data_IF_898977686197
#
_entry.id   IF_898977686197
#
_cell.length_a   1.000
_cell.length_b   1.000
_cell.length_c   1.000
_cell.angle_alpha   90.00
_cell.angle_beta   90.00
_cell.angle_gamma   90.00
#
_symmetry.space_group_name_H-M   'P 1'
#
loop_
_entity.id
_entity.type
_entity.pdbx_description
1 polymer ?
#
# COMPACT_ATOMS: atom_id res chain seq x y z
N UNK A 1 1.71 -25.87 -4.43
CA UNK A 1 1.50 -24.73 -3.66
C UNK A 1 2.33 -24.29 -2.25
N UNK A 2 3.05 -23.05 -2.06
CA UNK A 2 3.62 -23.15 -0.71
C UNK A 2 3.08 -21.58 -0.63
N UNK A 3 3.07 -21.23 0.87
CA UNK A 3 2.92 -20.11 1.43
C UNK A 3 4.79 -19.64 2.08
N UNK A 4 5.45 -18.62 1.83
CA UNK A 4 6.39 -17.63 2.05
C UNK A 4 6.31 -16.75 2.41
N UNK A 5 7.11 -16.24 3.14
CA UNK A 5 7.18 -14.38 3.41
C UNK A 5 6.90 -13.71 1.92
N UNK A 6 6.12 -12.69 2.38
CA UNK A 6 6.47 -11.55 1.21
C UNK A 6 7.90 -11.38 0.74
N UNK A 7 8.30 -11.16 -0.76
CA UNK A 7 9.44 -10.37 -0.58
C UNK A 7 9.38 -9.72 -1.70
N UNK A 8 10.16 -8.52 -2.00
CA UNK A 8 10.59 -7.75 -3.01
C UNK A 8 10.12 -8.08 -4.01
N UNK A 9 10.84 -9.11 -4.56
CA UNK A 9 10.59 -9.38 -5.71
C UNK A 9 8.85 -10.10 -6.33
N UNK A 10 8.10 -10.22 -5.29
CA UNK A 10 6.32 -10.38 -5.50
C UNK A 10 6.08 -9.13 -5.67
N UNK A 11 6.04 -7.92 -5.39
CA UNK A 11 5.98 -6.77 -5.70
C UNK A 11 4.70 -6.33 -6.59
N UNK A 12 5.65 -6.36 -7.66
CA UNK A 12 4.51 -6.70 -8.58
C UNK A 12 3.55 -7.35 -9.25
N UNK A 13 3.40 -8.65 -8.97
CA UNK A 13 2.33 -9.36 -8.72
C UNK A 13 1.34 -9.19 -7.89
N UNK A 14 1.77 -9.01 -6.51
CA UNK A 14 1.12 -8.39 -5.17
C UNK A 14 0.27 -6.83 -5.55
N UNK A 15 0.81 -6.10 -6.38
CA UNK A 15 0.33 -4.75 -6.80
C UNK A 15 -0.69 -5.25 -8.06
N UNK A 16 -0.78 -6.11 -8.64
CA UNK A 16 -1.26 -6.61 -9.81
C UNK A 16 -2.82 -7.05 -9.29
N UNK A 17 -2.54 -8.01 -8.37
CA UNK A 17 -3.81 -9.29 -7.42
C UNK A 17 -4.26 -7.73 -6.22
N UNK A 18 -3.42 -7.09 -5.77
CA UNK A 18 -4.40 -5.50 -5.13
C UNK A 18 -5.13 -5.34 -5.72
N UNK A 19 -5.10 -4.21 -7.19
CA UNK A 19 -5.61 -3.88 -8.03
C UNK A 19 -6.92 -4.67 -8.90
N UNK A 20 -6.14 -6.10 -8.95
CA UNK A 20 -7.75 -6.80 -9.33
C UNK A 20 -8.95 -7.16 -8.34
N UNK A 21 -8.22 -7.57 -6.98
CA UNK A 21 -9.13 -7.76 -5.77
C UNK A 21 -9.42 -6.52 -5.23
N UNK A 22 -9.01 -4.84 -5.48
CA UNK A 22 -9.53 -4.08 -4.87
C UNK A 22 -9.88 -2.71 -5.78
N UNK A 23 -10.87 -3.13 -7.05
CA UNK A 23 -10.56 -1.83 -8.33
C UNK A 23 -11.33 -0.38 -6.90
N UNK A 24 -10.85 0.30 -7.32
CA UNK A 24 -11.57 1.85 -6.99
C UNK A 24 -11.24 2.36 -5.90
N UNK A 25 -10.33 1.70 -4.86
CA UNK A 25 -9.60 1.93 -3.93
C UNK A 25 -8.77 3.29 -4.22
N UNK A 26 -8.56 3.88 -2.57
CA UNK A 26 -7.56 4.29 -2.73
C UNK A 26 -6.06 4.39 -3.51
N UNK A 27 -5.79 3.22 -2.77
CA UNK A 27 -4.48 3.03 -3.18
C UNK A 27 -4.40 2.04 -4.88
N UNK A 28 -5.58 1.50 -5.26
CA UNK A 28 -5.65 0.99 -6.57
C UNK A 28 -5.70 2.08 -7.70
N UNK A 29 -6.17 3.95 -6.76
CA UNK A 29 -6.38 4.41 -7.45
C UNK A 29 -4.61 5.52 -7.93
N UNK A 30 -3.92 4.96 -7.23
CA UNK A 30 -2.49 5.46 -7.86
C UNK A 30 -1.84 4.81 -8.49
N UNK A 31 -2.17 3.55 -9.04
CA UNK A 31 -1.70 3.15 -10.37
C UNK A 31 -0.87 1.49 -9.73
N UNK A 32 -0.59 0.71 -10.84
CA UNK A 32 0.35 -0.29 -10.87
C UNK A 32 1.94 -0.05 -10.68
N UNK A 33 2.27 1.69 -10.69
CA UNK A 33 3.69 1.79 -10.74
C UNK A 33 4.30 2.05 -8.87
N UNK A 34 3.07 3.01 -8.61
CA UNK A 34 3.31 3.11 -7.02
C UNK A 34 3.11 2.12 -6.03
N UNK A 35 1.71 1.61 -6.33
CA UNK A 35 2.17 0.23 -5.83
C UNK A 35 2.45 -0.75 -5.81
N UNK A 36 3.61 -0.74 -6.73
CA UNK A 36 4.23 -1.57 -6.92
C UNK A 36 5.97 -1.36 -6.01
N UNK A 37 6.09 0.16 -6.26
CA UNK A 37 6.93 0.44 -5.14
C UNK A 37 6.76 0.20 -3.48
N UNK A 38 5.37 0.53 -3.20
CA UNK A 38 4.51 0.16 -1.77
C UNK A 38 4.71 -1.30 -1.20
N UNK A 39 4.22 -2.20 -2.56
CA UNK A 39 4.79 -3.71 -2.05
C UNK A 39 6.36 -4.45 -2.23
N UNK A 40 6.82 -3.65 -2.98
CA UNK A 40 8.26 -3.34 -2.91
C UNK A 40 9.43 -3.38 -1.32
N UNK A 41 8.60 -2.16 -0.71
CA UNK A 41 9.04 -1.97 0.30
C UNK A 41 8.28 -1.76 1.81
N UNK A 42 7.07 -2.60 1.60
CA UNK A 42 6.61 -3.85 2.83
C UNK A 42 7.04 -4.17 3.43
N UNK A 43 7.69 -5.39 2.80
CA UNK A 43 8.58 -7.00 3.55
C UNK A 43 9.96 -6.41 4.21
N UNK A 44 10.42 -4.89 3.75
CA UNK A 44 11.36 -4.16 4.36
C UNK A 44 11.21 -3.03 5.47
N UNK A 45 9.83 -2.76 6.06
CA UNK A 45 9.88 -1.95 6.40
C UNK A 45 9.59 -2.37 8.29
N UNK A 46 10.24 -2.09 9.32
CA UNK A 46 9.99 -2.90 10.50
C UNK A 46 8.57 -2.78 10.83
N UNK A 47 7.97 -2.47 10.28
CA UNK A 47 5.97 -2.61 10.45
C UNK A 47 5.61 -3.28 9.59
N UNK A 48 6.19 -3.34 8.50
CA UNK A 48 5.54 -4.41 7.66
C UNK A 48 5.47 -5.83 7.81
N UNK A 49 4.43 -6.39 7.20
CA UNK A 49 4.50 -8.08 7.58
C UNK A 49 3.59 -8.20 6.43
N UNK A 50 3.84 -9.83 5.59
CA UNK A 50 3.37 -10.17 4.27
C UNK A 50 3.88 -11.58 4.56
N UNK A 51 2.41 -12.23 3.78
CA UNK A 51 2.86 -13.64 3.11
C UNK A 51 2.57 -13.66 1.38
N UNK A 52 3.28 -14.62 0.36
CA UNK A 52 2.21 -15.03 -0.91
C UNK A 52 2.40 -16.20 -0.62
N UNK A 53 1.20 -17.01 -1.58
CA UNK A 53 0.90 -18.30 -1.81
C UNK A 53 1.28 -18.44 -3.29
N UNK A 54 2.12 -19.34 -3.37
CA UNK A 54 3.13 -19.12 -4.89
C UNK A 54 2.81 -20.98 -5.31
N UNK A 55 2.47 -21.26 -6.35
CA UNK A 55 2.82 -22.23 -7.25
C UNK A 55 3.38 -22.14 -8.55
N UNK A 56 4.36 -23.22 -8.69
CA UNK A 56 5.46 -23.13 -10.33
C UNK A 56 5.94 -21.62 -10.37
N UNK A 57 6.28 -20.71 -9.15
CA UNK A 57 6.73 -19.74 -9.64
C UNK A 57 5.58 -18.56 -9.54
N UNK A 58 4.79 -19.08 -9.90
CA UNK A 58 3.44 -17.91 -10.49
C UNK A 58 2.62 -17.64 -8.94
N UNK A 59 2.43 -16.03 -8.13
CA UNK A 59 1.93 -15.95 -7.04
C UNK A 59 0.44 -16.06 -7.49
N UNK A 60 -0.13 -16.75 -6.62
CA UNK A 60 -1.60 -17.32 -6.76
C UNK A 60 -2.71 -16.16 -6.02
N UNK A 61 -1.81 -15.75 -4.89
CA UNK A 61 -2.66 -14.71 -4.03
C UNK A 61 -1.45 -14.18 -3.05
N UNK A 62 -2.07 -12.89 -2.26
CA UNK A 62 -1.35 -12.70 -1.19
C UNK A 62 -1.73 -12.19 0.27
N UNK A 63 -0.97 -11.59 1.10
CA UNK A 63 -2.05 -10.98 2.71
C UNK A 63 -0.71 -10.22 3.15
N UNK A 64 -1.16 -8.44 3.41
CA UNK A 64 -0.10 -8.42 3.44
C UNK A 64 -0.96 -7.35 4.87
N UNK A 65 -0.09 -6.94 6.21
CA UNK A 65 -0.72 -6.87 7.44
C UNK A 65 0.74 -5.31 7.55
N UNK A 66 0.59 -4.55 8.08
CA UNK A 66 1.27 -3.30 9.31
C UNK A 66 0.80 -3.80 10.47
N UNK A 67 1.64 -3.48 11.48
CA UNK A 67 1.35 -2.90 12.79
C UNK A 67 1.18 -1.33 13.02
N UNK A 68 1.60 -0.61 12.71
CA UNK A 68 1.18 1.10 12.57
C UNK A 68 1.53 0.90 10.71
N UNK A 69 -0.11 1.94 10.63
CA UNK A 69 0.00 2.46 9.27
C UNK A 69 0.83 3.71 9.21
N UNK A 70 1.23 4.57 10.61
CA UNK A 70 1.65 5.91 10.48
C UNK A 70 3.10 6.02 10.16
N UNK A 71 3.51 4.85 11.06
CA UNK A 71 4.86 4.30 11.05
C UNK A 71 5.36 3.98 9.44
N UNK A 72 5.09 3.01 9.08
CA UNK A 72 4.73 2.79 7.38
C UNK A 72 4.63 3.92 6.53
N UNK A 73 3.70 4.58 6.58
CA UNK A 73 3.94 6.00 5.32
C UNK A 73 5.20 6.69 6.33
N UNK A 74 5.27 7.17 7.76
CA UNK A 74 6.95 7.74 7.51
C UNK A 74 7.83 6.58 7.46
N UNK A 75 7.77 5.81 7.36
CA UNK A 75 9.11 5.02 6.67
C UNK A 75 9.50 5.13 5.40
N UNK A 76 8.36 5.17 4.61
CA UNK A 76 8.04 5.63 3.01
C UNK A 76 8.39 6.76 2.56
N UNK A 77 7.79 7.38 3.73
CA UNK A 77 8.03 8.94 3.03
C UNK A 77 9.67 9.64 3.18
N UNK A 78 10.01 8.96 4.27
CA UNK A 78 11.77 9.39 4.44
C UNK A 78 12.69 8.40 4.44
N UNK A 79 12.43 7.08 4.26
CA UNK A 79 13.76 6.44 4.47
C UNK A 79 13.89 5.65 2.54
N UNK A 80 12.48 6.08 2.11
CA UNK A 80 12.05 5.60 0.37
C UNK A 80 11.41 6.46 -0.45
N UNK A 81 11.36 7.84 -0.08
CA UNK A 81 10.94 8.91 -0.97
C UNK A 81 11.45 8.85 -2.08
N UNK A 82 12.38 8.67 -2.28
CA UNK A 82 13.18 8.76 -4.06
C UNK A 82 12.83 7.60 -4.61
N UNK A 83 12.31 6.45 -4.16
CA UNK A 83 11.73 5.53 -4.92
C UNK A 83 10.42 5.81 -5.27
N UNK A 84 9.60 6.80 -4.43
CA UNK A 84 8.09 6.42 -4.10
C UNK A 84 8.13 7.89 -4.90
N UNK A 85 9.08 8.85 -5.58
CA UNK A 85 8.76 10.29 -5.97
C UNK A 85 8.45 9.87 -7.43
N UNK A 86 9.10 9.32 -8.17
CA UNK A 86 8.98 9.35 -9.94
C UNK A 86 7.57 8.87 -10.57
N UNK A 87 7.28 7.55 -9.77
CA UNK A 87 6.02 7.15 -10.16
C UNK A 87 5.10 8.31 -9.16
N UNK A 88 4.78 8.51 -8.00
CA UNK A 88 3.68 9.17 -7.84
C UNK A 88 3.68 10.70 -8.58
N UNK A 89 4.86 11.40 -8.91
CA UNK A 89 4.48 12.63 -9.84
C UNK A 89 4.29 12.53 -11.35
N UNK A 90 4.38 11.27 -11.69
CA UNK A 90 3.83 10.56 -12.92
C UNK A 90 2.31 10.32 -12.93
N UNK A 91 1.94 9.64 -11.65
CA UNK A 91 0.58 9.53 -11.48
C UNK A 91 -0.12 10.84 -11.30
N UNK A 92 0.49 11.68 -10.71
CA UNK A 92 -0.31 13.31 -10.74
C UNK A 92 -0.60 13.74 -11.28
N UNK A 93 0.57 13.98 -12.31
CA UNK A 93 0.76 14.97 -13.79
C UNK A 93 -0.43 14.28 -14.17
N UNK A 94 -0.31 13.25 -14.97
CA UNK A 94 -1.68 12.40 -15.75
C UNK A 94 -2.86 12.25 -14.98
N UNK A 95 -2.96 12.14 -13.55
CA UNK A 95 -4.23 12.39 -12.74
C UNK A 95 -4.69 13.00 -11.43
N UNK A 96 -4.18 14.86 -11.95
CA UNK A 96 -4.58 15.66 -10.81
C UNK A 96 -5.72 15.67 -9.73
N UNK A 97 -6.65 15.31 -10.17
CA UNK A 97 -8.17 15.01 -9.65
C UNK A 97 -7.71 14.43 -8.10
N UNK A 98 -6.21 13.04 -8.35
CA UNK A 98 -6.21 11.90 -7.58
C UNK A 98 -5.58 12.86 -6.74
N UNK A 99 -4.61 13.75 -6.79
CA UNK A 99 -4.04 14.34 -5.27
C UNK A 99 -5.12 14.94 -4.33
N UNK A 100 -5.80 15.36 -5.05
CA UNK A 100 -6.84 15.98 -3.98
C UNK A 100 -7.46 15.33 -2.90
N UNK A 101 -7.95 14.07 -3.68
CA UNK A 101 -8.69 12.86 -2.69
C UNK A 101 -7.65 11.85 -2.04
N UNK A 102 -5.99 12.00 -2.84
CA UNK A 102 -5.04 10.88 -1.25
C UNK A 102 -5.01 12.05 -0.02
N UNK A 103 -4.85 13.35 -0.27
CA UNK A 103 -4.83 13.83 0.90
C UNK A 103 -6.37 13.72 1.66
N UNK A 104 -7.35 13.86 1.43
CA UNK A 104 -8.99 13.66 2.11
C UNK A 104 -8.44 11.90 2.47
N UNK A 105 -8.39 11.04 1.99
CA UNK A 105 -8.06 9.50 2.37
C UNK A 105 -7.20 9.66 3.57
N UNK A 106 -5.92 10.49 3.43
CA UNK A 106 -4.97 10.12 4.19
C UNK A 106 -5.37 10.95 5.50
N UNK A 107 -5.92 11.62 5.26
CA UNK A 107 -6.45 12.58 6.88
C UNK A 107 -7.80 12.01 7.12
N UNK A 108 -8.45 11.06 6.88
CA UNK A 108 -9.44 10.32 7.07
C UNK A 108 -9.02 9.34 8.90
N UNK A 109 -8.23 8.67 8.64
CA UNK A 109 -8.13 7.69 10.06
C UNK A 109 -7.81 8.63 11.39
N UNK A 110 -7.50 10.30 11.34
CA UNK A 110 -6.99 11.05 11.78
C UNK A 110 -8.55 11.56 13.06
N UNK A 111 -9.62 11.66 11.81
CA UNK A 111 -10.95 11.91 11.89
C UNK A 111 -11.62 10.97 12.56
N UNK A 112 -11.20 10.28 12.26
CA UNK A 112 -12.48 8.74 12.54
C UNK A 112 -11.92 8.53 13.88
N UNK A 113 -10.73 8.24 14.59
CA UNK A 113 -10.62 7.88 15.89
C UNK A 113 -10.70 8.92 16.74
N UNK A 114 -11.75 9.88 16.19
CA UNK A 114 -12.43 10.72 17.85
C UNK A 114 -14.32 10.30 17.56
N UNK A 115 -14.63 9.58 17.15
CA UNK A 115 -15.68 9.23 17.14
C UNK A 115 -15.90 7.52 18.09
N UNK A 116 -15.15 6.58 17.96
CA UNK A 116 -15.54 5.99 18.82
C UNK A 116 -15.24 5.86 20.36
N UNK A 117 -14.98 7.07 21.07
CA UNK A 117 -15.21 7.26 22.42
C UNK A 117 -16.68 8.35 22.83
N UNK A 118 -17.32 8.63 22.04
CA UNK A 118 -18.73 8.96 22.33
C UNK A 118 -19.78 8.31 22.40
N UNK A 119 -20.23 6.95 22.73
CA UNK A 119 -21.37 6.25 22.66
C UNK A 119 -20.86 5.12 24.13
N UNK A 120 -21.45 5.39 24.82
CA UNK A 120 -20.62 4.96 25.91
C UNK A 120 -21.06 5.35 27.19
N UNK A 121 -22.14 5.70 27.41
CA UNK A 121 -22.49 6.34 28.89
C UNK A 121 -24.15 5.82 28.93
#
# INVERSE_FOLDING_TARGET
MQIIPLQPTHARDAARLHIAGQPGTFLTSLGPQVLTVFYESLPRAAVGLGFAAVDDAQMLGFVSATTSVGRLFVELGTRRAGLFLPPLLACFARQPSLMLRSLETLFYPMVAARQSHRQGH
#
